data_IF_231675551149
#
_entry.id   IF_231675551149
#
_cell.length_a   1.000
_cell.length_b   1.000
_cell.length_c   1.000
_cell.angle_alpha   90.00
_cell.angle_beta   90.00
_cell.angle_gamma   90.00
#
_symmetry.space_group_name_H-M   'P 1'
#
loop_
_entity.id
_entity.type
_entity.pdbx_description
1 polymer ?
#
# COMPACT_ATOMS: atom_id res chain seq x y z
N UNK A 1 -9.36 7.76 9.12
CA UNK A 1 -9.93 8.92 8.53
C UNK A 1 -9.51 9.17 6.88
N UNK A 2 -9.78 9.03 5.76
CA UNK A 2 -9.27 8.69 4.52
C UNK A 2 -9.36 10.30 4.08
N UNK A 3 -9.81 10.83 4.11
CA UNK A 3 -10.51 12.62 4.26
C UNK A 3 -9.39 12.91 4.69
N UNK A 4 -9.25 13.35 5.88
CA UNK A 4 -8.16 13.88 6.04
C UNK A 4 -6.86 13.88 5.65
N UNK A 5 -6.22 11.99 5.36
CA UNK A 5 -5.29 12.00 4.58
C UNK A 5 -5.34 12.30 3.00
N UNK A 6 -6.39 12.73 2.57
CA UNK A 6 -6.10 13.21 1.33
C UNK A 6 -6.05 14.74 1.60
N UNK A 7 -6.83 15.87 2.20
CA UNK A 7 -6.23 16.99 2.56
C UNK A 7 -5.07 17.66 2.94
N UNK A 8 -4.32 16.58 3.71
CA UNK A 8 -2.79 16.29 3.99
C UNK A 8 -1.88 16.40 3.22
N UNK A 9 -2.23 15.40 2.21
CA UNK A 9 -1.28 15.25 0.96
C UNK A 9 -1.20 15.75 -0.15
N UNK A 10 -2.68 16.42 -0.13
CA UNK A 10 -2.93 18.03 -0.94
C UNK A 10 -2.41 19.31 -1.14
N UNK A 11 -2.12 19.64 0.27
CA UNK A 11 -1.33 20.21 0.85
C UNK A 11 0.07 20.14 0.84
N UNK A 12 0.78 19.00 1.00
CA UNK A 12 1.81 18.72 0.90
C UNK A 12 3.21 18.92 -0.18
N UNK A 13 4.31 19.28 0.51
CA UNK A 13 5.43 19.50 -0.86
C UNK A 13 6.07 18.23 -1.32
N UNK A 14 6.81 18.34 -2.06
CA UNK A 14 7.84 17.19 -2.53
C UNK A 14 8.39 16.97 -0.99
N UNK A 15 8.53 15.55 -0.83
CA UNK A 15 8.51 14.15 -2.14
C UNK A 15 7.17 13.39 -2.55
N UNK A 16 5.86 13.96 -1.77
CA UNK A 16 5.21 13.56 -2.13
C UNK A 16 3.87 14.15 -2.27
N UNK A 17 3.28 13.29 -3.74
CA UNK A 17 2.31 14.08 -4.31
C UNK A 17 1.09 12.58 -4.73
N UNK A 18 0.00 13.43 -4.10
CA UNK A 18 -1.51 12.51 -4.10
C UNK A 18 -1.49 12.14 -5.58
N UNK A 19 -2.39 11.08 -6.43
CA UNK A 19 -2.52 10.84 -7.01
C UNK A 19 -4.19 10.59 -6.75
N UNK A 20 -4.86 11.01 -7.93
CA UNK A 20 -6.14 10.95 -8.14
C UNK A 20 -7.08 9.44 -8.50
N UNK A 21 -6.64 8.42 -7.72
CA UNK A 21 -6.99 7.77 -8.03
C UNK A 21 -8.50 7.40 -7.40
N UNK A 22 -8.57 7.82 -6.29
CA UNK A 22 -9.97 8.21 -5.08
C UNK A 22 -11.15 8.77 -5.82
N UNK A 23 -11.18 9.30 -7.11
CA UNK A 23 -11.87 9.67 -7.72
C UNK A 23 -12.84 8.98 -8.32
N UNK A 24 -11.85 7.09 -8.78
CA UNK A 24 -12.42 6.15 -8.98
C UNK A 24 -12.89 4.85 -7.72
N UNK A 25 -12.18 5.29 -7.06
CA UNK A 25 -12.16 4.05 -5.62
C UNK A 25 -12.30 4.84 -4.67
N UNK A 26 -13.39 4.89 -3.46
CA UNK A 26 -13.20 5.35 -2.25
C UNK A 26 -12.98 4.71 -0.89
N UNK A 27 -12.17 3.49 -1.43
CA UNK A 27 -11.70 3.36 -0.15
C UNK A 27 -10.04 3.16 0.06
N UNK A 28 -9.64 4.17 -0.75
CA UNK A 28 -7.95 4.13 -1.12
C UNK A 28 -7.50 5.47 -1.27
N UNK A 29 -6.08 5.95 -0.64
CA UNK A 29 -5.37 6.95 -1.27
C UNK A 29 -4.18 6.67 -1.75
N UNK A 30 -3.94 7.10 -2.91
CA UNK A 30 -2.74 6.74 -3.24
C UNK A 30 -1.73 7.92 -3.29
N UNK A 31 -0.46 7.67 -3.48
CA UNK A 31 0.86 8.56 -2.92
C UNK A 31 1.36 7.99 -3.77
N UNK A 32 2.57 9.00 -4.67
CA UNK A 32 3.39 8.98 -5.62
C UNK A 32 4.56 9.88 -4.84
N UNK A 33 5.96 8.96 -4.86
CA UNK A 33 7.02 9.84 -4.54
C UNK A 33 8.18 10.08 -5.47
N UNK A 34 8.23 11.39 -5.54
CA UNK A 34 8.71 11.94 -6.85
C UNK A 34 10.25 11.67 -7.06
N UNK A 35 11.28 11.07 -6.16
CA UNK A 35 12.63 11.24 -6.36
C UNK A 35 13.14 10.32 -6.53
N UNK A 36 12.36 9.03 -6.39
CA UNK A 36 13.15 7.84 -6.96
C UNK A 36 13.52 7.00 -8.27
N UNK A 37 14.50 6.97 -8.65
CA UNK A 37 14.73 6.30 -9.77
C UNK A 37 14.08 6.10 -11.31
N UNK A 38 14.27 7.69 -12.10
CA UNK A 38 13.54 8.00 -12.91
C UNK A 38 13.84 7.19 -14.08
N UNK A 39 14.47 6.05 -14.05
CA UNK A 39 14.57 4.76 -15.32
C UNK A 39 13.68 3.83 -15.13
N UNK A 40 13.08 3.79 -13.79
CA UNK A 40 12.01 2.19 -13.08
C UNK A 40 10.57 2.99 -14.16
N UNK A 41 10.24 1.92 -15.14
CA UNK A 41 8.60 2.29 -15.37
C UNK A 41 7.47 2.28 -14.05
N UNK A 42 8.32 1.45 -13.18
CA UNK A 42 7.23 1.46 -11.87
C UNK A 42 7.52 2.27 -11.04
N UNK A 43 6.43 3.68 -11.14
CA UNK A 43 6.66 4.31 -10.09
C UNK A 43 6.53 4.23 -8.59
N UNK A 44 7.38 4.49 -7.36
CA UNK A 44 7.00 4.26 -6.03
C UNK A 44 5.81 5.39 -6.09
N UNK A 45 5.46 4.08 -5.35
CA UNK A 45 4.03 4.71 -4.46
C UNK A 45 3.37 3.35 -3.69
N UNK A 46 2.51 4.50 -2.58
CA UNK A 46 1.64 4.27 -1.62
C UNK A 46 0.50 4.04 -1.66
N UNK A 47 -0.20 3.02 -1.40
CA UNK A 47 -1.89 2.58 -1.36
C UNK A 47 -2.04 2.81 0.22
N UNK A 48 -2.77 3.68 0.67
CA UNK A 48 -3.13 3.58 1.94
C UNK A 48 -4.73 3.19 2.20
N UNK A 49 -4.82 2.14 2.48
CA UNK A 49 -6.71 1.66 2.55
C UNK A 49 -7.34 2.05 4.11
N UNK A 50 -8.90 1.99 3.87
CA UNK A 50 -9.43 2.90 5.14
C UNK A 50 -9.52 1.97 5.95
N UNK A 51 -9.03 0.28 5.93
CA UNK A 51 -8.85 -0.29 6.74
C UNK A 51 -8.04 -0.44 8.10
N UNK A 52 -6.88 0.54 7.30
CA UNK A 52 -5.47 0.44 7.96
C UNK A 52 -4.17 0.12 7.40
N UNK A 53 -4.61 -0.68 6.41
CA UNK A 53 -3.72 -1.14 5.37
C UNK A 53 -2.73 -0.60 4.74
N UNK A 54 -1.20 -0.36 4.51
CA UNK A 54 -0.31 0.53 4.05
C UNK A 54 0.38 -0.37 2.78
N UNK A 55 0.49 -0.38 1.72
CA UNK A 55 0.64 -1.09 0.45
C UNK A 55 1.56 -0.01 0.04
N UNK A 56 3.19 -0.08 0.13
CA UNK A 56 4.56 0.05 -0.65
C UNK A 56 4.87 -0.42 -1.87
N UNK A 57 4.79 0.27 -2.87
CA UNK A 57 5.37 -0.33 -4.31
C UNK A 57 6.80 0.19 -4.37
N UNK A 58 8.05 -0.51 -4.88
CA UNK A 58 9.21 -0.13 -4.70
C UNK A 58 9.88 1.20 -4.23
N UNK A 59 9.26 1.42 -2.72
CA UNK A 59 9.61 2.55 -1.75
C UNK A 59 10.41 1.84 -1.22
N UNK A 60 11.71 3.05 -0.70
CA UNK A 60 13.12 2.94 -0.26
C UNK A 60 12.06 3.08 1.72
N UNK A 61 13.18 1.93 2.46
CA UNK A 61 12.89 2.19 3.69
C UNK A 61 12.59 3.87 4.27
N UNK A 62 13.40 4.61 4.03
CA UNK A 62 13.27 6.09 4.61
C UNK A 62 12.16 6.66 4.34
N UNK A 63 11.58 6.36 3.16
CA UNK A 63 10.36 7.03 2.83
C UNK A 63 9.38 6.02 3.28
N UNK A 64 9.32 4.76 3.25
CA UNK A 64 8.06 4.47 4.39
C UNK A 64 8.14 4.99 5.62
N UNK A 65 9.13 4.96 6.23
CA UNK A 65 9.26 5.56 7.59
C UNK A 65 8.48 6.98 8.08
N UNK A 66 8.94 7.53 6.65
CA UNK A 66 8.64 9.26 6.70
C UNK A 66 6.98 9.36 6.57
N UNK A 67 6.24 8.12 5.71
CA UNK A 67 4.91 8.25 5.43
C UNK A 67 4.35 7.46 7.09
N UNK A 68 4.78 6.23 7.57
CA UNK A 68 4.33 5.55 9.14
C UNK A 68 4.43 6.81 10.07
N UNK A 69 5.50 7.91 10.06
CA UNK A 69 5.72 8.99 10.79
C UNK A 69 4.69 10.44 10.65
N UNK A 70 3.98 10.61 9.31
CA UNK A 70 3.18 11.43 9.22
C UNK A 70 2.03 10.37 9.19
N UNK A 71 1.36 9.47 9.49
CA UNK A 71 -0.05 8.59 9.78
C UNK A 71 -0.17 8.71 11.14
N UNK A 72 0.95 8.79 12.18
CA UNK A 72 0.52 8.55 13.26
C UNK A 72 0.14 9.89 13.97
N UNK A 73 -0.25 10.97 12.79
CA UNK A 73 -0.89 12.14 13.50
C UNK A 73 -2.77 11.78 12.86
N UNK A 74 -2.71 10.76 12.19
CA UNK A 74 -4.42 10.27 11.63
C UNK A 74 -4.70 8.91 12.34
N UNK A 75 -3.86 8.48 12.82
CA UNK A 75 -4.64 7.10 13.60
C UNK A 75 -4.69 7.57 15.19
N UNK A 76 -5.64 6.98 15.77
CA UNK A 76 -6.09 6.91 17.15
C UNK A 76 -5.36 5.85 17.82
N UNK A 77 -4.94 4.80 17.10
CA UNK A 77 -4.99 3.64 17.97
C UNK A 77 -3.91 2.89 16.93
N UNK A 78 -2.26 3.48 17.21
CA UNK A 78 -1.43 2.83 16.58
C UNK A 78 -1.19 1.41 16.93
N UNK A 79 -1.15 0.48 15.76
CA UNK A 79 -0.46 -0.85 16.21
C UNK A 79 1.47 -0.87 16.81
N UNK A 80 1.25 -1.25 18.02
CA UNK A 80 2.72 -1.52 18.60
C UNK A 80 4.01 -2.11 16.80
N UNK A 81 4.86 -1.47 16.64
CA UNK A 81 5.97 -1.68 15.98
C UNK A 81 6.59 -3.53 15.30
N UNK A 82 6.33 -4.04 16.60
CA UNK A 82 6.30 -5.79 16.65
C UNK A 82 5.48 -5.87 15.72
N UNK A 83 3.75 -5.58 15.97
CA UNK A 83 2.95 -5.98 15.17
C UNK A 83 3.23 -6.11 13.95
N UNK A 84 3.51 -4.62 13.51
CA UNK A 84 3.36 -4.24 11.94
C UNK A 84 4.43 -5.49 11.90
N UNK A 85 5.52 -5.03 12.00
CA UNK A 85 7.14 -6.11 11.66
C UNK A 85 6.00 -7.74 11.90
N UNK A 86 5.36 -7.95 12.62
CA UNK A 86 4.82 -9.67 12.33
C UNK A 86 3.76 -9.93 11.31
N UNK A 87 3.54 -9.00 10.45
CA UNK A 87 1.93 -8.84 9.69
C UNK A 87 2.65 -8.83 8.07
N UNK A 88 3.76 -8.26 8.10
CA UNK A 88 4.31 -6.93 7.19
C UNK A 88 4.13 -8.58 6.33
N UNK A 89 3.73 -8.65 5.02
CA UNK A 89 4.31 -9.54 3.45
C UNK A 89 5.06 -8.49 2.57
N UNK A 90 5.86 -9.57 2.24
CA UNK A 90 6.73 -8.81 0.90
C UNK A 90 6.46 -9.60 -0.37
N UNK A 91 5.77 -9.04 -1.36
CA UNK A 91 5.77 -9.86 -2.58
C UNK A 91 6.96 -9.25 -3.27
N UNK A 92 7.51 -9.92 -4.80
CA UNK A 92 8.05 -9.79 -5.72
C UNK A 92 7.25 -9.47 -6.85
N UNK A 93 7.70 -8.42 -7.85
CA UNK A 93 7.10 -8.22 -9.34
C UNK A 93 7.87 -8.35 -10.21
N UNK A 94 7.76 -8.31 -11.47
CA UNK A 94 8.43 -7.99 -12.55
C UNK A 94 7.69 -7.61 -13.36
N UNK A 95 7.96 -6.92 -14.60
CA UNK A 95 7.70 -6.41 -15.93
C UNK A 95 7.61 -7.28 -16.85
N UNK A 96 6.27 -7.38 -17.36
CA UNK A 96 6.34 -8.15 -18.53
C UNK A 96 5.49 -7.62 -19.55
N UNK A 97 5.21 -7.52 -20.77
CA UNK A 97 4.54 -7.41 -22.13
C UNK A 97 3.22 -7.85 -22.27
N UNK A 98 2.36 -8.96 -21.91
CA UNK A 98 1.80 -9.53 -21.41
C UNK A 98 0.53 -9.16 -20.67
N UNK A 99 -0.54 -9.95 -20.34
CA UNK A 99 -1.50 -8.99 -19.37
C UNK A 99 -1.36 -9.55 -18.26
N UNK A 100 -1.33 -8.38 -16.80
CA UNK A 100 -0.86 -8.45 -15.70
C UNK A 100 -1.50 -9.86 -14.96
N UNK A 101 -0.96 -10.47 -13.89
CA UNK A 101 -0.93 -11.94 -13.50
C UNK A 101 -0.33 -11.92 -12.27
N UNK A 102 -0.47 -12.82 -11.71
CA UNK A 102 0.00 -12.92 -9.83
C UNK A 102 -0.11 -14.78 -10.45
N UNK A 103 1.36 -15.26 -9.66
CA UNK A 103 1.83 -16.50 -10.26
C UNK A 103 2.62 -16.95 -8.80
N UNK A 104 1.94 -17.90 -7.92
CA UNK A 104 2.11 -17.74 -6.52
C UNK A 104 2.67 -16.59 -5.96
N UNK A 105 3.69 -16.29 -5.34
CA UNK A 105 4.40 -15.29 -4.38
C UNK A 105 4.98 -14.12 -5.35
N UNK A 106 4.54 -14.38 -6.84
CA UNK A 106 4.98 -13.44 -7.74
C UNK A 106 4.14 -12.52 -8.78
N UNK A 107 3.93 -11.42 -8.85
CA UNK A 107 3.25 -10.51 -9.51
C UNK A 107 4.03 -9.85 -10.81
N UNK A 108 3.30 -10.84 -11.96
CA UNK A 108 3.81 -10.35 -13.12
C UNK A 108 2.86 -9.30 -13.71
N UNK A 109 3.40 -8.19 -13.90
CA UNK A 109 2.72 -6.59 -14.13
C UNK A 109 3.02 -5.91 -15.68
N UNK A 110 1.97 -5.26 -16.41
CA UNK A 110 2.64 -4.90 -17.80
C UNK A 110 2.26 -3.68 -17.45
N UNK A 111 3.53 -2.70 -17.99
CA UNK A 111 3.80 -1.40 -17.76
C UNK A 111 3.38 -0.47 -19.07
N UNK A 112 2.41 -0.88 -20.39
CA UNK A 112 2.54 -0.39 -21.78
C UNK A 112 1.84 1.06 -20.74
N UNK A 113 0.64 0.86 -20.45
CA UNK A 113 -0.43 1.65 -20.06
C UNK A 113 -0.03 2.13 -18.19
N UNK A 114 0.09 3.48 -18.44
CA UNK A 114 0.18 4.14 -17.05
C UNK A 114 -1.14 3.61 -16.70
N UNK A 115 -1.97 4.27 -17.22
CA UNK A 115 -3.80 3.82 -16.08
C UNK A 115 -3.93 2.16 -16.04
N UNK A 116 -3.71 1.41 -16.83
CA UNK A 116 -3.77 -0.27 -17.04
C UNK A 116 -3.02 -0.47 -15.56
N UNK A 117 -1.81 0.28 -15.27
CA UNK A 117 -0.67 -0.32 -14.33
C UNK A 117 -1.40 0.35 -12.91
N UNK A 118 -1.54 1.68 -13.15
CA UNK A 118 -2.12 2.24 -11.42
C UNK A 118 -3.50 0.93 -11.59
N UNK A 119 -4.52 0.21 -12.27
CA UNK A 119 -5.24 -0.06 -11.84
C UNK A 119 -5.29 -1.58 -11.57
N UNK A 120 -4.21 -2.00 -11.69
CA UNK A 120 -3.21 -3.35 -11.37
C UNK A 120 -2.73 -3.08 -10.62
N UNK A 121 -2.10 -2.16 -10.30
CA UNK A 121 -1.40 -1.91 -8.64
C UNK A 121 -2.64 -1.88 -7.51
N UNK A 122 -3.84 -1.17 -7.86
CA UNK A 122 -4.60 -0.82 -7.13
C UNK A 122 -5.44 -1.89 -6.67
N UNK A 123 -5.46 -3.05 -7.65
CA UNK A 123 -6.40 -4.30 -7.71
C UNK A 123 -5.23 -5.63 -6.69
N UNK A 124 -3.74 -5.95 -6.82
CA UNK A 124 -3.15 -6.49 -6.64
C UNK A 124 -3.01 -6.09 -4.90
N UNK A 125 -2.65 -4.20 -4.94
CA UNK A 125 -2.94 -3.73 -3.21
C UNK A 125 -4.17 -4.73 -2.68
N UNK A 126 -5.20 -3.78 -2.96
CA UNK A 126 -6.62 -4.51 -2.26
C UNK A 126 -6.58 -5.85 -1.96
N UNK A 127 -5.95 -6.54 -2.89
CA UNK A 127 -5.70 -8.30 -2.37
C UNK A 127 -4.99 -8.73 -1.74
N UNK A 128 -4.00 -7.72 -1.49
CA UNK A 128 -2.80 -7.46 -0.34
C UNK A 128 -3.48 -6.97 1.12
N UNK A 129 -3.88 -6.13 0.99
CA UNK A 129 -4.35 -5.54 2.11
C UNK A 129 -5.97 -6.76 2.75
N UNK A 130 -6.46 -7.23 1.83
CA UNK A 130 -7.83 -8.13 2.06
C UNK A 130 -6.36 -9.44 2.96
N UNK A 131 -6.19 -9.82 2.83
CA UNK A 131 -4.80 -11.00 3.24
C UNK A 131 -4.25 -10.40 4.24
N UNK A 132 -3.69 -9.52 4.58
CA UNK A 132 -3.68 -8.78 6.17
C UNK A 132 -4.48 -8.95 6.83
N UNK A 133 -5.25 -8.50 6.34
CA UNK A 133 -7.02 -8.61 7.33
C UNK A 133 -7.28 -10.33 7.93
N UNK A 134 -7.30 -10.71 7.12
CA UNK A 134 -7.66 -12.07 6.99
C UNK A 134 -6.78 -12.55 8.16
N UNK A 135 -5.52 -12.59 7.66
CA UNK A 135 -4.33 -13.14 8.52
C UNK A 135 -4.45 -12.60 9.94
N UNK A 136 -4.84 -11.52 10.47
CA UNK A 136 -4.95 -10.85 11.80
C UNK A 136 -6.25 -11.54 12.11
N UNK A 137 -7.35 -11.73 12.14
CA UNK A 137 -8.71 -12.58 12.32
C UNK A 137 -8.07 -13.77 13.14
N UNK A 138 -7.52 -14.71 11.87
CA UNK A 138 -7.04 -16.46 12.40
C UNK A 138 -6.37 -15.69 13.30
N UNK A 139 -5.34 -15.30 13.22
CA UNK A 139 -4.44 -15.30 14.90
C UNK A 139 -5.23 -14.71 16.00
N UNK A 140 -6.37 -13.52 16.08
CA UNK A 140 -6.84 -13.53 17.03
C UNK A 140 -7.69 -14.95 17.67
N UNK A 141 -8.73 -15.39 16.58
CA UNK A 141 -8.73 -16.45 16.87
C UNK A 141 -8.39 -17.69 17.65
N UNK A 142 -7.21 -17.62 17.02
CA UNK A 142 -6.26 -18.85 17.62
C UNK A 142 -5.65 -18.65 18.64
N UNK A 143 -5.77 -16.91 19.29
CA UNK A 143 -4.93 -16.98 20.91
C UNK A 143 -5.97 -16.66 21.90
N UNK A 144 -7.07 -16.69 21.00
CA UNK A 144 -8.55 -16.84 22.08
C UNK A 144 -8.96 -17.91 22.58
N UNK A 145 -8.96 -18.84 21.66
CA UNK A 145 -8.88 -20.29 21.77
C UNK A 145 -7.82 -20.92 22.68
N UNK A 146 -6.53 -20.71 22.54
CA UNK A 146 -5.44 -20.90 23.88
C UNK A 146 -5.77 -20.64 25.23
N UNK A 147 -6.83 -19.48 24.98
CA UNK A 147 -6.78 -18.72 26.62
C UNK A 147 -8.41 -19.63 27.21
N UNK A 148 -8.93 -20.02 26.76
CA UNK A 148 -10.73 -21.44 26.63
C UNK A 148 -9.54 -22.43 27.34
#
# INVERSE_FOLDING_TARGET
DLDRLKQHFLSSTKPFQLIPISDMFNNVVCIQISDQNPSSKIRSQVFLFDDGAVIFWNVEDKYQEMIFNQLKQFSDNLYPKTLVESEKEIMNFIEISASSTLNNDLIKINCQSETELLLDKYTFSNALALSVKLGRKRKKERNMKALE
#
